data_IF_226732119595
#
_entry.id   IF_226732119595
#
_cell.length_a   1.000
_cell.length_b   1.000
_cell.length_c   1.000
_cell.angle_alpha   90.00
_cell.angle_beta   90.00
_cell.angle_gamma   90.00
#
_symmetry.space_group_name_H-M   'P 1'
#
loop_
_entity.id
_entity.type
_entity.pdbx_description
1 polymer ?
#
# COMPACT_ATOMS: atom_id res chain seq x y z
N UNK A 1 -4.07 -12.13 4.05
CA UNK A 1 -4.58 -10.74 3.39
C UNK A 1 -4.30 -11.36 1.77
N UNK A 2 -3.65 -12.20 1.48
CA UNK A 2 -3.71 -12.91 -0.07
C UNK A 2 -3.52 -14.23 0.63
N UNK A 3 -4.40 -15.49 0.79
CA UNK A 3 -4.51 -16.83 0.81
C UNK A 3 -3.55 -17.42 -0.51
N UNK A 4 -3.50 -17.32 -1.42
CA UNK A 4 -2.74 -17.80 -3.06
C UNK A 4 -1.43 -17.17 -3.17
N UNK A 5 -1.11 -16.39 -2.18
CA UNK A 5 0.58 -15.71 -2.67
C UNK A 5 0.94 -14.80 -1.18
N UNK A 6 0.70 -15.85 -0.02
CA UNK A 6 1.39 -15.31 1.03
C UNK A 6 2.57 -15.27 1.90
N UNK A 7 3.51 -14.94 1.24
CA UNK A 7 4.73 -14.96 1.30
C UNK A 7 5.73 -13.85 0.45
N UNK A 8 4.87 -13.79 -0.57
CA UNK A 8 5.44 -13.51 -1.88
C UNK A 8 4.80 -11.69 -1.77
N UNK A 9 5.43 -10.78 -2.36
CA UNK A 9 4.82 -9.44 -2.54
C UNK A 9 4.56 -9.25 -4.05
N UNK A 10 3.27 -9.72 -4.80
CA UNK A 10 2.81 -9.79 -6.20
C UNK A 10 1.59 -8.96 -6.31
N UNK A 11 1.15 -9.91 -7.86
CA UNK A 11 -0.41 -9.33 -8.26
C UNK A 11 -1.17 -10.37 -7.71
N UNK A 12 -0.91 -11.29 -6.86
CA UNK A 12 -1.61 -12.20 -6.21
C UNK A 12 -2.89 -11.99 -5.49
N UNK A 13 -2.60 -10.65 -4.76
CA UNK A 13 -3.84 -9.81 -3.82
C UNK A 13 -5.03 -9.26 -4.57
N UNK A 14 -4.43 -9.03 -5.74
CA UNK A 14 -5.57 -8.25 -6.81
C UNK A 14 -6.39 -9.82 -7.23
N UNK A 15 -5.94 -11.17 -8.15
CA UNK A 15 -6.20 -11.90 -8.47
C UNK A 15 -7.54 -12.14 -7.09
N UNK A 16 -7.11 -12.37 -5.70
CA UNK A 16 -7.99 -12.33 -4.75
C UNK A 16 -8.81 -11.86 -4.83
N UNK A 17 -8.89 -10.61 -4.74
CA UNK A 17 -10.10 -9.34 -5.16
C UNK A 17 -10.40 -9.27 -5.77
N UNK A 18 -10.41 -9.33 -7.09
CA UNK A 18 -11.12 -10.02 -8.21
C UNK A 18 -12.00 -10.73 -8.34
N UNK A 19 -11.79 -12.28 -8.03
CA UNK A 19 -12.66 -13.35 -7.34
C UNK A 19 -13.21 -12.77 -6.24
N UNK A 20 -13.92 -11.70 -5.69
CA UNK A 20 -14.67 -11.75 -4.32
C UNK A 20 -14.25 -12.41 -3.32
N UNK A 21 -13.07 -12.62 -2.93
CA UNK A 21 -12.29 -13.32 -1.89
C UNK A 21 -11.68 -12.75 -1.01
N UNK A 22 -11.77 -11.51 -1.51
CA UNK A 22 -11.00 -10.82 -0.38
C UNK A 22 -11.45 -11.06 1.09
N UNK A 23 -10.68 -10.70 1.93
CA UNK A 23 -10.88 -11.17 3.49
C UNK A 23 -11.58 -9.97 4.10
N UNK A 24 -11.17 -8.51 3.81
CA UNK A 24 -11.64 -7.13 4.71
C UNK A 24 -12.36 -6.53 3.68
N UNK A 25 -13.54 -6.08 4.61
CA UNK A 25 -14.68 -5.28 3.61
C UNK A 25 -13.58 -4.28 2.75
N UNK A 26 -12.70 -3.57 3.17
CA UNK A 26 -12.22 -2.68 2.48
C UNK A 26 -11.73 -3.02 1.24
N UNK A 27 -11.02 -3.98 1.00
CA UNK A 27 -10.23 -4.79 -0.12
C UNK A 27 -11.78 -5.23 -1.31
N UNK A 28 -12.83 -5.42 -0.30
CA UNK A 28 -14.04 -5.99 -1.27
C UNK A 28 -14.12 -4.92 -2.14
N UNK A 29 -14.52 -3.46 -1.42
CA UNK A 29 -14.62 -2.12 -1.67
C UNK A 29 -13.96 -1.93 -2.92
N UNK A 30 -13.17 -2.13 -3.33
CA UNK A 30 -12.21 -1.81 -4.25
C UNK A 30 -12.75 -2.31 -5.94
N UNK A 31 -13.62 -3.61 -5.50
CA UNK A 31 -14.46 -3.92 -7.03
C UNK A 31 -15.37 -3.39 -7.03
N UNK A 32 -15.93 -2.92 -6.18
CA UNK A 32 -17.12 -2.17 -6.07
C UNK A 32 -17.19 -0.58 -6.71
N UNK A 33 -16.14 0.20 -6.28
CA UNK A 33 -16.29 1.36 -6.99
C UNK A 33 -15.53 1.12 -8.17
N UNK A 34 -16.56 1.35 -9.33
CA UNK A 34 -16.05 2.07 -10.45
C UNK A 34 -14.37 2.70 -11.25
N UNK A 35 -13.80 3.03 -10.23
CA UNK A 35 -12.30 3.53 -10.64
C UNK A 35 -11.99 2.92 -10.01
N UNK A 36 -11.64 2.53 -9.14
CA UNK A 36 -10.80 1.76 -8.38
C UNK A 36 -10.80 0.34 -9.25
N UNK A 37 -11.38 -0.24 -9.81
CA UNK A 37 -11.70 -1.56 -10.47
C UNK A 37 -11.36 -1.23 -11.52
N UNK A 38 -11.65 -0.35 -12.17
CA UNK A 38 -10.60 0.56 -13.70
C UNK A 38 -9.36 -0.01 -13.63
N UNK A 39 -8.37 0.89 -12.41
CA UNK A 39 -7.25 0.94 -12.03
C UNK A 39 -7.08 0.03 -11.62
N UNK A 40 -7.30 -1.21 -11.25
CA UNK A 40 -6.62 -2.59 -10.76
C UNK A 40 -7.05 -3.51 -12.26
N UNK A 41 -8.14 -3.44 -12.47
CA UNK A 41 -7.68 -3.71 -14.37
C UNK A 41 -6.85 -3.65 -15.07
N UNK A 42 -6.42 -2.24 -15.34
CA UNK A 42 -5.22 -1.79 -15.78
C UNK A 42 -3.83 -2.07 -15.09
N UNK A 43 -3.36 -1.68 -13.84
CA UNK A 43 -2.47 -2.81 -13.68
C UNK A 43 -2.58 -4.07 -13.94
N UNK A 44 -3.18 -4.91 -13.97
CA UNK A 44 -3.90 -6.67 -13.89
C UNK A 44 -3.43 -6.69 -15.34
N UNK A 45 -3.55 -6.03 -16.38
CA UNK A 45 -3.19 -5.97 -17.61
C UNK A 45 -2.02 -5.62 -18.64
N UNK A 46 -1.19 -5.43 -17.43
CA UNK A 46 -0.03 -4.78 -17.50
C UNK A 46 1.37 -5.70 -17.17
N UNK A 47 2.56 -5.49 -17.35
CA UNK A 47 3.39 -6.12 -16.88
C UNK A 47 3.57 -6.38 -15.47
N UNK A 48 4.14 -6.86 -14.52
CA UNK A 48 4.15 -7.07 -13.51
C UNK A 48 5.20 -5.95 -13.00
N UNK A 49 5.91 -5.32 -13.77
CA UNK A 49 6.62 -4.33 -13.37
C UNK A 49 5.86 -2.90 -12.93
N UNK A 50 4.93 -3.17 -13.51
CA UNK A 50 3.95 -1.74 -13.90
C UNK A 50 3.21 -1.42 -12.20
N UNK A 51 2.83 -2.58 -11.78
CA UNK A 51 2.56 -3.07 -10.48
C UNK A 51 3.59 -2.36 -9.40
N UNK A 52 4.87 -2.97 -9.25
CA UNK A 52 6.12 -2.38 -8.23
C UNK A 52 6.23 -0.66 -8.78
N UNK A 53 6.03 -0.09 -10.05
CA UNK A 53 6.17 1.14 -10.54
C UNK A 53 5.21 2.18 -9.45
N UNK A 54 3.78 1.22 -9.58
CA UNK A 54 2.71 1.99 -9.54
C UNK A 54 2.51 2.04 -7.61
N UNK A 55 3.30 0.68 -6.61
CA UNK A 55 2.98 0.76 -5.97
C UNK A 55 4.50 1.45 -5.20
N UNK A 56 5.48 1.90 -5.76
CA UNK A 56 6.72 2.52 -5.36
C UNK A 56 6.45 3.89 -5.08
N UNK A 57 5.61 4.08 -6.26
CA UNK A 57 5.61 5.96 -6.11
C UNK A 57 3.97 6.24 -5.15
N UNK A 58 3.23 5.05 -5.30
CA UNK A 58 2.22 4.83 -4.02
C UNK A 58 3.23 5.27 -2.15
N UNK A 59 3.47 4.52 -2.30
CA UNK A 59 4.47 4.27 -0.88
C UNK A 59 5.44 5.47 -0.39
N UNK A 60 6.08 6.01 -1.64
CA UNK A 60 6.97 6.75 -1.54
C UNK A 60 6.02 8.45 -1.36
N UNK A 61 4.76 8.68 -1.89
CA UNK A 61 3.90 9.59 -1.49
C UNK A 61 3.19 9.74 -0.06
N UNK A 62 2.85 8.05 0.33
CA UNK A 62 2.51 8.51 1.42
C UNK A 62 3.49 8.62 2.49
N UNK A 63 4.82 7.89 2.51
CA UNK A 63 5.69 8.13 3.50
C UNK A 63 6.17 10.23 3.53
N UNK A 64 5.78 10.53 2.47
CA UNK A 64 5.71 11.81 2.54
C UNK A 64 4.36 12.37 3.78
N UNK A 65 4.06 11.97 4.16
CA UNK A 65 2.46 12.98 4.85
C UNK A 65 3.11 12.92 6.11
N UNK A 66 3.00 14.08 6.46
CA UNK A 66 2.71 14.93 7.47
C UNK A 66 3.99 14.47 8.73
N UNK A 67 5.03 14.79 7.38
CA UNK A 67 6.68 14.17 8.15
C UNK A 67 6.81 15.55 8.80
N UNK A 68 7.56 15.07 10.12
CA UNK A 68 8.52 16.24 10.88
C UNK A 68 10.10 16.64 9.78
N UNK A 69 10.00 17.75 9.74
CA UNK A 69 11.24 18.68 9.18
C UNK A 69 12.06 19.88 10.01
N UNK A 70 13.13 19.61 9.52
CA UNK A 70 14.07 20.84 10.51
C UNK A 70 14.40 21.25 11.66
N UNK A 71 14.76 22.11 12.14
CA UNK A 71 15.40 21.68 13.86
C UNK A 71 14.40 22.55 14.47
N UNK A 72 12.93 22.68 14.00
CA UNK A 72 11.77 23.39 14.61
C UNK A 72 11.49 21.90 15.85
N UNK A 73 11.52 22.94 17.29
CA UNK A 73 11.80 22.07 18.49
C UNK A 73 11.02 20.91 18.64
N UNK A 74 10.15 20.37 17.72
CA UNK A 74 9.41 18.77 17.74
C UNK A 74 9.95 18.39 17.09
N UNK A 75 11.24 17.95 16.46
CA UNK A 75 11.73 16.77 15.80
C UNK A 75 12.84 16.37 16.69
N UNK A 76 12.71 15.47 17.67
CA UNK A 76 13.60 14.46 18.20
C UNK A 76 14.14 13.41 17.12
N UNK A 77 15.41 13.28 17.42
CA UNK A 77 15.91 11.86 16.82
C UNK A 77 15.88 10.68 17.94
N UNK A 78 15.28 10.24 18.02
CA UNK A 78 14.93 8.84 19.20
C UNK A 78 16.21 8.17 19.37
N UNK A 79 16.39 8.02 20.57
CA UNK A 79 17.77 6.65 21.11
C UNK A 79 17.01 5.69 20.83
N UNK A 80 15.68 5.63 20.75
CA UNK A 80 15.12 4.30 21.42
C UNK A 80 13.25 4.48 20.80
N UNK A 81 13.17 3.70 19.98
CA UNK A 81 11.97 4.00 19.00
C UNK A 81 10.63 3.82 19.93
N UNK A 82 10.76 3.05 20.83
CA UNK A 82 9.69 2.88 21.94
C UNK A 82 9.46 4.32 22.97
N UNK A 83 11.04 5.02 23.19
CA UNK A 83 10.30 6.02 24.18
C UNK A 83 10.73 7.54 23.93
N UNK A 84 10.05 8.52 24.64
CA UNK A 84 10.31 9.45 24.29
C UNK A 84 12.06 9.73 25.21
N UNK A 85 13.13 10.60 23.98
CA UNK A 85 14.42 10.96 24.85
C UNK A 85 14.00 12.26 26.08
N UNK A 86 14.85 11.70 27.38
CA UNK A 86 14.69 12.25 28.53
C UNK A 86 15.87 13.61 28.77
#
# INVERSE_FOLDING_TARGET
MDPGSFLTFDLGYYHTVLKHRAQFRSDAALVTNAVARADIAGVMSSPSEVFFEVFSRSMARLGAVQVKTGSQGEMEIRKHCAVVNS
#
